data_IF_513632123831
#
_entry.id   IF_513632123831
#
_cell.length_a   1.000
_cell.length_b   1.000
_cell.length_c   1.000
_cell.angle_alpha   90.00
_cell.angle_beta   90.00
_cell.angle_gamma   90.00
#
_symmetry.space_group_name_H-M   'P 1'
#
loop_
_entity.id
_entity.type
_entity.pdbx_description
1 polymer ?
#
# COMPACT_ATOMS: atom_id res chain seq x y z
N UNK A 1 -96.48 -50.29 -24.65
CA UNK A 1 -95.63 -51.36 -24.24
C UNK A 1 -94.13 -50.84 -24.38
N UNK A 2 -94.04 -49.69 -23.53
CA UNK A 2 -92.64 -49.65 -22.93
C UNK A 2 -91.78 -50.19 -21.94
N UNK A 3 -90.20 -50.53 -21.94
CA UNK A 3 -89.32 -51.43 -21.34
C UNK A 3 -89.05 -52.29 -21.99
N UNK A 4 -87.18 -51.76 -22.58
CA UNK A 4 -86.37 -52.92 -22.43
C UNK A 4 -85.39 -52.43 -23.70
N UNK A 5 -84.73 -50.54 -23.52
CA UNK A 5 -83.59 -50.65 -23.74
C UNK A 5 -82.62 -49.54 -23.02
N UNK A 6 -82.40 -49.87 -21.91
CA UNK A 6 -81.70 -49.05 -21.35
C UNK A 6 -81.21 -49.81 -20.02
N UNK A 7 -80.08 -50.78 -20.11
CA UNK A 7 -79.49 -50.87 -19.19
C UNK A 7 -77.75 -51.65 -19.44
N UNK A 8 -77.68 -51.64 -20.95
CA UNK A 8 -76.44 -52.31 -21.65
C UNK A 8 -74.91 -51.39 -21.41
N UNK A 9 -75.43 -50.24 -21.30
CA UNK A 9 -74.55 -49.35 -21.97
C UNK A 9 -73.75 -48.29 -20.97
N UNK A 10 -74.60 -48.10 -19.83
CA UNK A 10 -74.09 -47.49 -18.30
C UNK A 10 -72.97 -47.88 -18.07
N UNK A 11 -72.62 -49.36 -17.99
CA UNK A 11 -71.81 -50.23 -17.17
C UNK A 11 -70.32 -49.72 -17.96
N UNK A 12 -70.47 -50.18 -19.16
CA UNK A 12 -69.56 -49.97 -20.23
C UNK A 12 -68.47 -48.56 -20.08
N UNK A 13 -69.31 -47.38 -19.96
CA UNK A 13 -69.15 -45.94 -19.85
C UNK A 13 -68.61 -45.48 -18.73
N UNK A 14 -69.02 -46.24 -17.60
CA UNK A 14 -69.01 -46.10 -15.87
C UNK A 14 -67.41 -47.48 -15.83
N UNK A 15 -67.11 -47.91 -16.72
CA UNK A 15 -65.60 -48.92 -16.70
C UNK A 15 -64.53 -47.54 -17.63
N UNK A 16 -64.67 -47.06 -18.53
CA UNK A 16 -64.36 -46.58 -19.23
C UNK A 16 -63.67 -45.41 -18.19
N UNK A 17 -64.76 -44.78 -17.66
CA UNK A 17 -64.28 -43.52 -16.69
C UNK A 17 -63.61 -43.61 -15.54
N UNK A 18 -63.41 -45.04 -15.02
CA UNK A 18 -62.52 -45.63 -14.09
C UNK A 18 -61.43 -45.82 -14.51
N UNK A 19 -60.93 -46.10 -15.36
CA UNK A 19 -59.67 -46.83 -16.41
C UNK A 19 -58.96 -45.78 -17.11
N UNK A 20 -59.93 -44.67 -17.53
CA UNK A 20 -59.08 -43.06 -17.92
C UNK A 20 -58.96 -42.54 -16.57
N UNK A 21 -59.70 -42.44 -15.59
CA UNK A 21 -58.92 -41.99 -13.85
C UNK A 21 -57.98 -42.65 -13.50
N UNK A 22 -58.03 -43.94 -13.90
CA UNK A 22 -56.71 -44.42 -13.29
C UNK A 22 -55.75 -44.20 -13.83
N UNK A 23 -55.72 -44.13 -15.56
CA UNK A 23 -54.23 -43.85 -16.59
C UNK A 23 -54.10 -42.83 -15.84
N UNK A 24 -55.08 -41.63 -15.55
CA UNK A 24 -54.23 -39.93 -15.43
C UNK A 24 -53.58 -40.39 -14.30
N UNK A 25 -54.37 -40.77 -13.17
CA UNK A 25 -53.55 -41.17 -11.73
C UNK A 25 -51.90 -41.88 -11.69
N UNK A 26 -52.29 -42.74 -12.76
CA UNK A 26 -50.47 -43.59 -13.27
C UNK A 26 -49.67 -42.59 -13.76
N UNK A 27 -50.41 -41.37 -14.74
CA UNK A 27 -49.88 -40.80 -15.74
C UNK A 27 -49.14 -39.37 -15.32
N UNK A 28 -49.81 -39.10 -13.79
CA UNK A 28 -49.84 -37.74 -13.35
C UNK A 28 -48.58 -37.90 -12.25
N UNK A 29 -48.63 -39.00 -11.37
CA UNK A 29 -47.73 -39.75 -9.98
C UNK A 29 -46.47 -40.05 -10.58
N UNK A 30 -45.97 -40.74 -12.18
CA UNK A 30 -44.86 -41.24 -12.67
C UNK A 30 -44.37 -39.73 -13.41
N UNK A 31 -45.21 -38.39 -13.44
CA UNK A 31 -44.32 -37.50 -13.89
C UNK A 31 -43.70 -36.43 -12.80
N UNK A 32 -44.32 -36.13 -11.90
CA UNK A 32 -44.25 -35.28 -10.97
C UNK A 32 -42.62 -35.80 -9.85
N UNK A 33 -42.69 -37.07 -9.59
CA UNK A 33 -41.40 -37.84 -9.39
C UNK A 33 -40.31 -37.42 -9.96
N UNK A 34 -40.58 -37.83 -11.30
CA UNK A 34 -39.55 -37.59 -12.54
C UNK A 34 -38.65 -36.27 -12.49
N UNK A 35 -39.70 -35.44 -12.36
CA UNK A 35 -39.28 -33.58 -12.79
C UNK A 35 -38.88 -33.53 -11.04
N UNK A 36 -39.23 -33.74 -9.90
CA UNK A 36 -38.52 -33.46 -8.52
C UNK A 36 -36.88 -34.23 -8.77
N UNK A 37 -37.22 -35.76 -9.12
CA UNK A 37 -35.63 -36.04 -9.32
C UNK A 37 -34.75 -35.44 -10.06
N UNK A 38 -35.29 -35.21 -11.25
CA UNK A 38 -34.28 -34.62 -12.22
C UNK A 38 -33.50 -32.96 -12.01
N UNK A 39 -35.06 -32.43 -10.77
CA UNK A 39 -34.28 -31.16 -10.32
C UNK A 39 -33.15 -31.74 -8.95
N UNK A 40 -32.86 -32.91 -8.48
CA UNK A 40 -31.69 -33.25 -7.53
C UNK A 40 -30.72 -33.28 -8.70
N UNK A 41 -31.26 -34.21 -9.45
CA UNK A 41 -29.79 -34.25 -10.85
C UNK A 41 -29.22 -33.50 -11.14
N UNK A 42 -29.84 -31.91 -11.55
CA UNK A 42 -29.18 -31.00 -11.73
C UNK A 42 -28.78 -30.01 -10.86
N UNK A 43 -29.06 -30.15 -9.35
CA UNK A 43 -28.40 -29.61 -8.59
C UNK A 43 -26.95 -30.58 -8.04
N UNK A 44 -26.94 -32.15 -8.13
CA UNK A 44 -26.02 -32.82 -7.96
C UNK A 44 -24.60 -32.49 -9.37
N UNK A 45 -25.21 -32.25 -10.70
CA UNK A 45 -24.45 -31.47 -11.54
C UNK A 45 -23.27 -30.17 -11.19
N UNK A 46 -24.44 -29.55 -11.11
CA UNK A 46 -24.28 -27.98 -9.98
C UNK A 46 -22.82 -28.35 -8.88
N UNK A 47 -22.99 -28.87 -8.29
CA UNK A 47 -22.47 -29.36 -6.79
C UNK A 47 -20.76 -29.73 -7.46
N UNK A 48 -21.01 -30.72 -8.60
CA UNK A 48 -19.70 -31.19 -9.26
C UNK A 48 -19.26 -30.33 -10.30
N UNK A 49 -19.77 -29.55 -11.00
CA UNK A 49 -19.18 -28.32 -12.08
C UNK A 49 -18.61 -27.08 -11.15
N UNK A 50 -19.43 -26.58 -9.98
CA UNK A 50 -19.02 -25.63 -9.12
C UNK A 50 -17.41 -26.24 -8.13
N UNK A 51 -16.29 -25.97 -8.76
CA UNK A 51 -15.34 -26.13 -8.28
C UNK A 51 -15.27 -25.67 -6.72
N UNK A 52 -13.67 -25.71 -6.60
CA UNK A 52 -13.54 -25.26 -4.40
C UNK A 52 -13.36 -23.62 -4.92
N UNK A 53 -13.80 -22.04 -5.94
CA UNK A 53 -13.07 -21.22 -5.53
C UNK A 53 -13.69 -20.33 -4.27
N UNK A 54 -14.48 -20.54 -3.68
CA UNK A 54 -14.64 -20.70 -1.87
C UNK A 54 -15.56 -21.54 -1.18
N UNK A 55 -15.81 -21.22 0.27
CA UNK A 55 -16.62 -22.21 0.68
C UNK A 55 -18.01 -22.33 0.72
N UNK A 56 -18.37 -20.61 0.54
CA UNK A 56 -19.89 -20.27 0.86
C UNK A 56 -20.75 -20.90 -0.58
N UNK A 57 -20.50 -20.78 -1.59
CA UNK A 57 -21.47 -21.54 -2.50
C UNK A 57 -21.46 -23.48 -2.79
N UNK A 58 -20.06 -24.19 -2.76
CA UNK A 58 -20.44 -25.44 -2.77
C UNK A 58 -21.02 -25.65 -1.19
N UNK A 59 -20.81 -25.05 0.16
CA UNK A 59 -21.72 -25.54 1.08
C UNK A 59 -22.84 -25.01 0.96
N UNK A 60 -24.18 -23.87 0.05
CA UNK A 60 -25.03 -23.80 0.00
C UNK A 60 -25.83 -24.79 -0.80
N UNK A 61 -24.94 -24.84 -2.24
CA UNK A 61 -25.50 -25.72 -2.64
C UNK A 61 -25.81 -27.34 -2.14
N UNK A 62 -25.08 -27.73 -1.42
CA UNK A 62 -24.87 -28.99 -0.43
C UNK A 62 -25.91 -28.88 0.46
N UNK A 63 -26.62 -28.24 0.88
CA UNK A 63 -27.55 -27.70 1.86
C UNK A 63 -28.84 -27.68 0.90
N UNK A 64 -28.90 -26.93 -0.18
CA UNK A 64 -30.13 -26.94 -0.97
C UNK A 64 -30.54 -28.78 -1.77
N UNK A 65 -29.53 -29.20 -2.17
CA UNK A 65 -29.91 -30.68 -2.51
C UNK A 65 -30.05 -31.33 -1.43
N UNK A 66 -29.56 -31.52 0.02
CA UNK A 66 -29.94 -32.29 1.13
C UNK A 66 -31.78 -31.88 1.35
N UNK A 67 -32.02 -30.86 1.22
CA UNK A 67 -33.53 -30.52 1.81
C UNK A 67 -34.10 -31.09 0.54
N UNK A 68 -33.66 -31.13 -0.87
CA UNK A 68 -34.25 -31.56 -1.87
C UNK A 68 -34.42 -32.90 -1.79
N UNK A 69 -33.73 -33.76 -1.50
CA UNK A 69 -33.37 -35.01 -1.16
C UNK A 69 -34.54 -35.72 -0.37
N UNK A 70 -34.33 -34.85 0.87
CA UNK A 70 -35.66 -34.87 2.08
C UNK A 70 -37.06 -35.02 1.93
N UNK A 71 -37.11 -33.75 0.72
CA UNK A 71 -38.54 -33.71 0.59
C UNK A 71 -39.33 -34.70 -0.32
N UNK A 72 -37.99 -35.15 -1.44
CA UNK A 72 -38.44 -36.04 -2.35
C UNK A 72 -38.74 -37.34 -1.58
N UNK A 73 -38.06 -37.50 -0.78
CA UNK A 73 -38.20 -38.94 0.10
C UNK A 73 -39.26 -39.31 1.02
N UNK A 74 -39.64 -38.13 1.42
CA UNK A 74 -41.14 -37.42 2.11
C UNK A 74 -42.42 -37.81 1.55
N UNK A 75 -42.13 -37.07 -0.08
CA UNK A 75 -43.40 -37.33 -1.03
C UNK A 75 -43.61 -38.72 -1.36
N UNK A 76 -42.38 -39.51 -1.81
CA UNK A 76 -42.35 -40.22 -2.27
C UNK A 76 -41.79 -41.78 -1.59
N UNK A 77 -41.87 -42.43 -0.63
CA UNK A 77 -41.20 -43.02 0.18
C UNK A 77 -41.06 -44.54 -0.26
N UNK A 78 -41.79 -44.69 -1.22
CA UNK A 78 -41.49 -46.17 -2.02
C UNK A 78 -40.77 -45.88 -3.60
N UNK A 79 -39.97 -44.55 -3.50
CA UNK A 79 -39.27 -44.42 -4.99
C UNK A 79 -38.67 -46.02 -5.15
N UNK A 80 -38.19 -45.91 -6.12
CA UNK A 80 -37.09 -46.83 -6.78
C UNK A 80 -35.61 -45.93 -6.44
N UNK A 81 -35.62 -45.02 -6.39
CA UNK A 81 -34.36 -43.78 -6.26
C UNK A 81 -33.84 -43.52 -4.51
N UNK A 82 -34.96 -44.34 -4.08
CA UNK A 82 -34.90 -44.08 -2.23
C UNK A 82 -33.65 -44.27 -2.28
N UNK A 83 -33.05 -45.32 -2.01
CA UNK A 83 -32.13 -45.65 -1.08
C UNK A 83 -30.60 -44.81 -1.96
N UNK A 84 -31.06 -44.65 -3.31
CA UNK A 84 -29.56 -43.92 -4.08
C UNK A 84 -29.58 -42.62 -3.56
N UNK A 85 -30.64 -42.42 -3.23
CA UNK A 85 -30.78 -40.52 -2.64
C UNK A 85 -30.63 -40.57 -0.61
N UNK A 86 -31.08 -41.40 -0.16
CA UNK A 86 -30.58 -41.19 1.32
C UNK A 86 -29.14 -41.58 0.86
N UNK A 87 -27.97 -42.15 -0.05
CA UNK A 87 -26.35 -42.19 0.23
C UNK A 87 -25.88 -41.16 0.06
N UNK A 88 -26.93 -40.44 -0.97
CA UNK A 88 -26.53 -39.15 -1.99
C UNK A 88 -26.62 -38.19 -1.01
N UNK A 89 -27.87 -38.14 0.04
CA UNK A 89 -28.12 -37.04 1.06
C UNK A 89 -26.71 -37.58 2.27
N UNK A 90 -26.22 -38.22 2.86
CA UNK A 90 -25.22 -39.24 3.31
C UNK A 90 -23.91 -38.31 3.31
N UNK A 91 -23.52 -38.51 2.17
CA UNK A 91 -22.40 -38.13 1.39
C UNK A 91 -21.80 -36.63 1.44
N UNK A 92 -23.55 -35.68 1.01
CA UNK A 92 -23.37 -34.45 1.34
C UNK A 92 -23.37 -33.61 2.08
N UNK A 93 -24.00 -34.18 3.56
CA UNK A 93 -23.90 -34.10 4.94
C UNK A 93 -22.76 -34.18 5.19
N UNK A 94 -22.12 -35.06 5.06
CA UNK A 94 -20.47 -35.30 5.43
C UNK A 94 -19.61 -33.93 4.94
N UNK A 95 -19.69 -34.27 3.65
CA UNK A 95 -18.89 -33.30 2.86
C UNK A 95 -19.30 -31.24 2.99
N UNK A 96 -20.71 -31.65 3.41
CA UNK A 96 -21.16 -30.15 4.11
C UNK A 96 -20.48 -29.56 5.29
N UNK A 97 -20.13 -30.41 6.26
CA UNK A 97 -19.96 -30.57 7.40
C UNK A 97 -18.56 -30.47 7.85
N UNK A 98 -17.57 -31.76 6.69
CA UNK A 98 -16.35 -30.80 6.59
C UNK A 98 -16.22 -29.47 5.91
N UNK A 99 -16.71 -29.12 5.23
CA UNK A 99 -16.50 -27.76 4.35
C UNK A 99 -16.66 -26.99 5.38
N UNK A 100 -17.40 -26.78 5.99
CA UNK A 100 -17.86 -25.92 6.99
C UNK A 100 -17.26 -25.55 8.58
N UNK A 101 -16.40 -26.93 8.82
CA UNK A 101 -15.45 -26.66 9.82
C UNK A 101 -13.81 -26.50 9.46
N UNK A 102 -13.71 -26.54 8.15
CA UNK A 102 -12.60 -26.13 7.45
C UNK A 102 -12.87 -24.63 7.01
N UNK A 103 -14.20 -23.96 6.93
CA UNK A 103 -13.93 -22.67 6.82
C UNK A 103 -14.07 -21.62 8.25
N UNK A 104 -14.94 -22.71 9.07
CA UNK A 104 -14.67 -21.48 10.30
C UNK A 104 -13.17 -22.07 10.77
N UNK A 105 -12.29 -22.74 10.57
CA UNK A 105 -11.45 -22.74 11.00
C UNK A 105 -10.36 -21.40 10.17
N UNK A 106 -10.36 -21.54 8.87
CA UNK A 106 -10.11 -20.03 8.06
C UNK A 106 -10.49 -19.33 8.59
N UNK A 107 -12.15 -18.66 9.22
CA UNK A 107 -12.33 -17.55 9.26
C UNK A 107 -11.66 -17.25 10.73
N UNK A 108 -11.10 -18.02 11.68
CA UNK A 108 -10.69 -17.98 13.19
C UNK A 108 -8.92 -17.68 12.95
N UNK A 109 -8.56 -18.33 11.93
CA UNK A 109 -7.29 -17.85 11.21
C UNK A 109 -7.39 -16.28 10.95
N UNK A 110 -8.35 -15.92 10.49
CA UNK A 110 -8.29 -14.63 9.46
C UNK A 110 -8.71 -13.49 10.65
N UNK A 111 -9.12 -14.00 11.71
CA UNK A 111 -9.35 -13.02 12.53
C UNK A 111 -8.55 -12.63 13.44
N UNK A 112 -7.30 -13.94 14.02
CA UNK A 112 -6.70 -13.96 14.49
C UNK A 112 -5.37 -13.30 14.13
N UNK A 113 -5.12 -13.05 12.44
CA UNK A 113 -4.16 -12.40 11.98
C UNK A 113 -4.30 -11.01 11.66
N UNK A 114 -6.04 -10.49 11.85
CA UNK A 114 -6.35 -9.22 12.02
C UNK A 114 -5.98 -9.01 12.91
N UNK A 115 -5.94 -9.50 14.07
CA UNK A 115 -6.20 -8.85 15.62
C UNK A 115 -4.60 -8.79 16.27
N UNK A 116 -3.65 -9.36 15.31
CA UNK A 116 -2.75 -9.74 15.84
C UNK A 116 -1.53 -8.65 15.77
N UNK A 117 -2.31 -7.25 15.95
CA UNK A 117 -1.28 -5.54 15.55
C UNK A 117 -0.90 -5.25 16.76
N UNK A 118 -0.78 -6.09 17.75
CA UNK A 118 -0.15 -6.00 19.32
C UNK A 118 1.27 -6.01 19.25
N UNK A 119 1.99 -6.86 18.78
CA UNK A 119 3.42 -7.29 19.48
C UNK A 119 4.13 -8.20 17.98
N UNK A 120 5.27 -8.36 18.38
CA UNK A 120 6.17 -9.53 17.15
C UNK A 120 6.19 -10.54 17.69
N UNK A 121 5.88 -10.86 18.91
CA UNK A 121 5.47 -12.14 19.65
C UNK A 121 4.57 -12.88 18.94
N UNK A 122 3.56 -12.11 19.29
CA UNK A 122 1.94 -12.77 18.28
C UNK A 122 1.62 -12.77 16.65
N UNK A 123 2.68 -11.79 16.08
CA UNK A 123 2.82 -11.41 14.91
C UNK A 123 3.54 -13.46 14.40
N UNK A 124 4.71 -13.65 15.24
CA UNK A 124 5.23 -15.16 14.67
C UNK A 124 4.07 -16.00 15.60
N UNK A 125 3.42 -16.29 16.25
CA UNK A 125 2.49 -17.27 16.37
C UNK A 125 1.45 -17.23 15.35
N UNK A 126 1.21 -16.28 15.10
CA UNK A 126 0.34 -16.08 13.85
C UNK A 126 0.76 -16.55 12.70
N UNK A 127 1.91 -16.55 12.17
CA UNK A 127 2.69 -17.06 11.16
C UNK A 127 2.62 -18.57 11.50
N UNK A 128 3.37 -19.14 12.57
CA UNK A 128 2.80 -20.59 13.10
C UNK A 128 1.41 -21.51 12.64
N UNK A 129 0.38 -20.44 13.16
CA UNK A 129 -1.27 -20.62 12.68
C UNK A 129 -1.36 -20.73 11.02
N UNK A 130 -0.75 -20.04 10.84
CA UNK A 130 -1.32 -20.25 9.10
C UNK A 130 -0.35 -21.43 8.67
N UNK A 131 1.20 -21.34 8.94
CA UNK A 131 1.81 -22.48 8.62
C UNK A 131 0.71 -24.05 8.74
N UNK A 132 0.59 -24.21 10.44
CA UNK A 132 -0.04 -25.59 10.63
C UNK A 132 -1.90 -25.64 9.61
N UNK A 133 -2.21 -24.36 9.66
CA UNK A 133 -3.38 -24.56 8.73
C UNK A 133 -3.39 -24.75 7.22
N UNK A 134 -2.13 -24.45 6.42
CA UNK A 134 -1.70 -25.14 4.91
C UNK A 134 -1.20 -26.13 5.21
N UNK A 135 -0.82 -26.90 6.28
CA UNK A 135 -0.43 -27.99 6.50
C UNK A 135 -1.51 -29.19 6.63
N UNK A 136 -2.31 -28.40 7.43
CA UNK A 136 -3.63 -29.08 7.96
C UNK A 136 -4.86 -29.12 6.50
N UNK A 137 -4.92 -28.62 5.52
CA UNK A 137 -5.63 -28.12 4.70
C UNK A 137 -4.93 -27.69 3.51
N UNK A 138 -4.07 -28.36 2.80
CA UNK A 138 -3.31 -28.03 1.41
C UNK A 138 -3.92 -27.99 0.09
N UNK A 139 -5.54 -27.99 -0.10
CA UNK A 139 -6.37 -27.68 -0.82
C UNK A 139 -7.53 -27.15 -0.54
N UNK A 140 -7.15 -25.65 0.66
CA UNK A 140 -7.88 -25.02 0.74
C UNK A 140 -8.21 -23.68 -0.09
N UNK A 141 -9.86 -23.50 -0.88
CA UNK A 141 -9.94 -22.81 -1.68
C UNK A 141 -9.51 -21.13 -1.44
N UNK A 142 -9.29 -20.88 -0.56
CA UNK A 142 -8.87 -19.77 -0.19
C UNK A 142 -7.21 -18.82 -0.20
N UNK A 143 -6.68 -19.63 -1.16
CA UNK A 143 -5.62 -19.64 -1.76
C UNK A 143 -4.98 -17.45 -1.48
N UNK A 144 -5.72 -17.05 -2.07
CA UNK A 144 -5.56 -15.32 -2.78
C UNK A 144 -5.42 -14.87 -0.88
N UNK A 145 -6.35 -15.45 -0.23
CA UNK A 145 -6.56 -14.85 1.02
C UNK A 145 -5.25 -15.11 1.99
N UNK A 146 -4.77 -16.27 2.07
CA UNK A 146 -4.23 -16.99 2.86
C UNK A 146 -2.57 -16.75 2.19
N UNK A 147 -2.29 -16.27 0.81
CA UNK A 147 -1.16 -15.33 0.26
C UNK A 147 -1.22 -13.86 0.88
N UNK A 148 -2.34 -13.37 0.62
CA UNK A 148 -2.37 -12.37 1.14
C UNK A 148 -2.11 -11.77 2.89
N UNK A 149 -2.68 -12.82 3.66
CA UNK A 149 -2.85 -13.09 4.92
C UNK A 149 -0.63 -13.12 5.18
N UNK A 150 -0.33 -13.82 4.20
CA UNK A 150 1.43 -14.22 5.16
C UNK A 150 2.12 -12.55 4.46
N UNK A 151 1.94 -12.38 3.30
CA UNK A 151 2.16 -10.96 2.96
C UNK A 151 1.94 -10.13 3.69
N UNK A 152 0.61 -9.94 4.11
CA UNK A 152 0.12 -8.97 5.58
C UNK A 152 1.06 -9.60 7.05
N UNK A 153 1.14 -10.24 7.32
CA UNK A 153 2.22 -10.91 8.44
C UNK A 153 3.82 -10.30 8.15
N UNK A 154 3.97 -10.57 7.05
CA UNK A 154 5.20 -9.71 6.67
C UNK A 154 5.60 -8.64 6.87
N UNK A 155 4.72 -7.97 6.01
CA UNK A 155 4.34 -6.39 6.15
C UNK A 155 4.37 -6.17 8.27
N UNK A 156 4.05 -6.73 8.99
CA UNK A 156 3.73 -6.61 10.33
C UNK A 156 5.37 -6.80 10.71
N UNK A 157 5.95 -7.63 10.45
CA UNK A 157 7.32 -8.29 11.20
C UNK A 157 8.16 -7.26 10.19
N UNK A 158 8.73 -7.14 9.53
CA UNK A 158 9.74 -6.62 8.75
C UNK A 158 9.30 -4.99 8.50
N UNK A 159 7.76 -4.30 8.45
CA UNK A 159 7.85 -2.88 8.98
C UNK A 159 7.46 -2.36 10.16
N UNK A 160 6.01 -2.95 10.17
CA UNK A 160 5.59 -2.24 11.43
C UNK A 160 6.04 -2.02 12.60
N UNK A 161 6.60 -3.46 13.01
CA UNK A 161 7.59 -3.81 14.17
C UNK A 161 9.17 -3.53 13.93
N UNK A 162 9.74 -3.63 13.05
CA UNK A 162 10.94 -3.69 12.50
C UNK A 162 11.29 -2.11 12.59
N UNK A 163 10.15 -1.38 12.42
CA UNK A 163 10.84 0.37 12.49
C UNK A 163 11.03 0.86 13.43
N UNK A 164 12.36 1.74 13.11
CA UNK A 164 12.28 2.53 14.72
C UNK A 164 11.67 3.79 15.26
N UNK A 165 11.41 3.72 16.70
CA UNK A 165 10.26 4.38 17.37
C UNK A 165 10.98 6.41 16.18
N UNK A 166 12.31 6.33 15.71
CA UNK A 166 12.21 7.63 15.63
C UNK A 166 12.91 7.37 13.94
N UNK A 167 12.35 7.39 13.07
CA UNK A 167 13.07 7.35 11.56
C UNK A 167 14.11 8.98 11.37
N UNK A 168 15.41 8.64 11.26
CA UNK A 168 16.05 10.06 11.07
C UNK A 168 16.67 10.59 10.01
N UNK A 169 16.77 9.42 8.95
CA UNK A 169 17.64 9.13 7.46
C UNK A 169 16.85 9.06 6.42
N UNK A 170 16.53 9.68 5.45
CA UNK A 170 15.79 9.87 4.15
C UNK A 170 16.14 8.02 3.52
N UNK A 171 17.56 7.49 3.85
CA UNK A 171 18.03 6.11 3.90
C UNK A 171 16.98 5.01 4.31
N UNK A 172 16.79 5.46 5.35
CA UNK A 172 15.82 4.43 6.53
C UNK A 172 14.73 4.41 5.66
N UNK A 173 13.83 5.73 5.72
CA UNK A 173 12.87 5.83 5.34
C UNK A 173 12.33 5.48 4.19
N UNK A 174 13.13 5.72 3.29
CA UNK A 174 13.60 4.96 1.79
C UNK A 174 12.74 3.64 1.84
N UNK A 175 13.56 2.83 2.31
CA UNK A 175 13.81 1.11 2.51
C UNK A 175 12.79 1.00 3.00
N UNK A 176 11.79 1.55 4.23
CA UNK A 176 10.62 1.31 4.41
C UNK A 176 9.39 1.31 3.51
N UNK A 177 9.54 2.48 3.11
CA UNK A 177 8.42 2.65 1.73
C UNK A 177 8.46 1.90 0.39
N UNK A 178 9.33 1.37 -0.05
CA UNK A 178 10.14 0.37 -1.20
C UNK A 178 9.54 -1.19 -0.75
N UNK A 179 9.54 -1.63 0.55
CA UNK A 179 8.85 -2.62 1.21
C UNK A 179 7.59 -2.46 1.19
N UNK A 180 6.86 -1.33 1.87
CA UNK A 180 5.06 -1.06 1.68
C UNK A 180 4.74 -1.46 0.24
N UNK A 181 5.54 -0.70 -0.76
CA UNK A 181 5.04 -0.71 -1.86
C UNK A 181 4.75 -1.98 -2.72
N UNK A 182 6.14 -2.95 -2.46
CA UNK A 182 6.05 -3.76 -3.22
C UNK A 182 5.14 -4.96 -2.59
N UNK A 183 5.22 -4.68 -1.23
CA UNK A 183 3.62 -5.87 -0.80
C UNK A 183 2.65 -5.19 -1.28
N UNK A 184 1.84 -4.22 -1.19
CA UNK A 184 0.75 -3.62 -1.90
C UNK A 184 0.84 -3.99 -3.50
N UNK A 185 1.60 -3.76 -4.20
CA UNK A 185 1.62 -4.34 -5.41
C UNK A 185 1.06 -5.99 -5.47
N UNK A 186 1.29 -6.28 -4.69
CA UNK A 186 0.85 -8.25 -4.27
C UNK A 186 -0.25 -8.35 -3.61
N UNK A 187 -0.78 -7.72 -2.83
CA UNK A 187 -2.15 -7.75 -1.87
C UNK A 187 -3.28 -7.31 -3.14
N UNK A 188 -4.10 -8.72 -2.65
CA UNK A 188 -5.33 -8.16 -3.85
C UNK A 188 -6.57 -7.67 -2.66
N UNK A 189 -6.64 -8.39 -1.78
CA UNK A 189 -7.43 -7.91 -0.63
C UNK A 189 -7.69 -6.50 -0.28
N UNK A 190 -8.51 -5.88 -0.40
CA UNK A 190 -8.10 -4.22 0.83
C UNK A 190 -8.18 -4.34 2.00
N UNK A 191 -8.93 -5.63 2.55
CA UNK A 191 -8.72 -5.59 3.51
C UNK A 191 -6.83 -5.76 4.55
N UNK A 192 -6.28 -6.18 3.80
CA UNK A 192 -5.12 -6.06 4.13
C UNK A 192 -3.96 -5.40 3.68
N UNK A 193 -4.58 -4.69 2.49
CA UNK A 193 -4.07 -3.64 2.23
C UNK A 193 -3.85 -2.42 2.50
N UNK A 194 -5.21 -2.19 3.22
CA UNK A 194 -5.68 -0.84 3.85
C UNK A 194 -4.67 -0.80 5.34
N UNK A 195 -3.83 -1.36 5.64
CA UNK A 195 -3.06 -1.25 7.18
C UNK A 195 -1.51 -0.34 6.48
N UNK A 196 -0.97 -1.19 5.47
CA UNK A 196 -0.02 -1.26 4.46
C UNK A 196 0.05 -0.01 4.14
N UNK A 197 -1.33 0.56 3.18
CA UNK A 197 -1.45 2.00 3.13
C UNK A 197 -1.35 2.94 3.81
N UNK A 198 -1.66 2.61 5.21
CA UNK A 198 -1.70 3.86 5.86
C UNK A 198 -0.53 4.37 6.54
N UNK A 199 0.57 3.04 7.03
CA UNK A 199 1.88 3.10 7.09
C UNK A 199 2.32 3.88 6.24
N UNK A 200 2.52 3.11 4.63
CA UNK A 200 2.81 3.66 3.79
C UNK A 200 3.02 5.28 3.69
N UNK A 201 1.55 6.00 3.91
CA UNK A 201 1.21 7.44 3.79
C UNK A 201 2.09 7.91 4.98
N UNK A 202 2.14 7.55 6.38
CA UNK A 202 2.71 7.74 7.37
C UNK A 202 4.00 8.23 7.16
N UNK A 203 4.66 7.07 6.22
CA UNK A 203 6.52 7.30 5.93
C UNK A 203 6.60 8.12 5.09
N UNK A 204 5.77 8.09 3.97
CA UNK A 204 5.89 9.46 3.17
C UNK A 204 5.78 10.32 3.56
N UNK A 205 4.95 11.11 4.82
CA UNK A 205 5.11 11.94 5.41
C UNK A 205 6.29 12.69 6.10
N UNK A 206 6.73 11.08 6.62
CA UNK A 206 8.10 11.71 7.36
C UNK A 206 9.66 11.85 6.19
N UNK A 207 9.76 11.33 5.46
CA UNK A 207 10.12 11.19 4.12
C UNK A 207 10.31 13.02 3.90
N UNK A 208 9.00 13.85 3.68
CA UNK A 208 8.85 14.78 3.21
C UNK A 208 9.66 15.37 4.65
N UNK A 209 9.14 15.86 5.83
CA UNK A 209 9.80 16.09 6.88
C UNK A 209 11.35 16.19 7.24
N UNK A 210 11.97 14.73 6.85
CA UNK A 210 13.63 14.49 6.95
C UNK A 210 13.94 14.99 6.03
N UNK A 211 13.57 15.00 4.73
CA UNK A 211 13.87 16.03 3.76
C UNK A 211 14.30 17.06 3.62
N UNK A 212 13.17 18.08 4.43
CA UNK A 212 13.09 19.43 4.38
C UNK A 212 14.37 19.72 5.83
N UNK A 213 14.17 19.01 6.16
CA UNK A 213 15.09 19.36 7.66
C UNK A 213 16.83 18.91 6.69
N UNK A 214 16.75 17.65 5.87
CA UNK A 214 18.14 17.83 5.61
C UNK A 214 18.90 18.76 4.33
N UNK A 215 17.83 19.66 3.64
CA UNK A 215 18.16 20.53 2.99
C UNK A 215 18.20 21.41 3.25
N UNK A 216 17.63 22.00 4.70
CA UNK A 216 17.92 23.46 5.44
C UNK A 216 19.19 23.47 6.05
N UNK A 217 19.13 22.09 6.44
CA UNK A 217 20.95 21.42 7.19
C UNK A 217 21.87 22.14 5.95
N UNK A 218 21.82 21.34 4.83
CA UNK A 218 22.75 21.72 3.58
C UNK A 218 22.53 23.03 3.51
N UNK A 219 21.47 23.63 2.84
CA UNK A 219 22.03 25.30 2.54
C UNK A 219 22.10 26.02 3.91
N UNK A 220 22.28 25.38 4.69
CA UNK A 220 22.96 26.47 6.24
C UNK A 220 24.60 25.89 6.24
N UNK A 221 24.85 25.04 5.40
CA UNK A 221 26.38 24.70 5.29
C UNK A 221 27.26 25.40 4.09
N UNK A 222 26.28 24.98 2.92
CA UNK A 222 26.79 25.22 1.72
C UNK A 222 26.63 27.25 2.00
N UNK A 223 25.97 27.71 2.69
CA UNK A 223 26.39 28.93 2.39
C UNK A 223 27.33 29.41 3.63
N UNK A 224 27.97 28.63 4.92
CA UNK A 224 28.93 28.83 5.37
C UNK A 224 30.45 28.58 4.64
N UNK A 225 30.60 27.74 3.83
CA UNK A 225 31.27 27.31 2.87
C UNK A 225 31.62 28.18 1.93
N UNK A 226 30.24 28.58 1.44
CA UNK A 226 30.54 30.30 0.34
C UNK A 226 30.84 31.45 0.72
N UNK A 227 30.67 31.72 1.95
CA UNK A 227 31.54 32.65 2.44
C UNK A 227 32.97 32.41 3.12
N UNK A 228 33.56 31.42 3.57
CA UNK A 228 34.79 30.84 3.59
C UNK A 228 35.73 30.91 2.10
N UNK A 229 35.05 30.53 1.30
CA UNK A 229 35.05 30.58 -0.19
C UNK A 229 35.44 31.71 -0.61
N UNK A 230 34.46 32.76 -0.29
CA UNK A 230 34.62 34.24 -0.82
C UNK A 230 35.62 35.05 -0.05
N UNK A 231 35.70 34.66 1.30
CA UNK A 231 36.50 35.65 2.05
C UNK A 231 37.92 35.26 1.87
N UNK A 232 38.36 33.55 1.24
CA UNK A 232 39.56 33.05 0.68
C UNK A 232 40.01 33.82 -0.36
N UNK A 233 39.23 33.60 -1.53
CA UNK A 233 39.43 34.50 -2.61
C UNK A 233 39.45 35.56 -2.41
N UNK A 234 38.69 37.02 -2.01
CA UNK A 234 39.00 37.96 -1.86
C UNK A 234 40.29 38.30 -1.25
N UNK A 235 40.71 37.93 0.16
CA UNK A 235 42.06 37.69 0.41
C UNK A 235 43.03 37.57 -0.39
N UNK A 236 42.81 36.15 -1.21
CA UNK A 236 44.14 36.61 -2.42
C UNK A 236 44.23 37.23 -3.28
N UNK A 237 42.95 37.88 -3.77
CA UNK A 237 42.68 38.79 -4.94
C UNK A 237 43.30 40.00 -4.18
N UNK A 238 43.24 40.35 -3.02
CA UNK A 238 43.30 41.64 -2.35
C UNK A 238 45.21 41.60 -1.62
N UNK A 239 45.95 40.76 -1.87
CA UNK A 239 47.26 40.88 -2.29
C UNK A 239 47.48 40.85 -3.78
N UNK A 240 46.83 40.93 -4.78
CA UNK A 240 47.08 40.97 -6.08
C UNK A 240 46.61 42.29 -6.16
N UNK A 241 45.81 42.99 -5.77
CA UNK A 241 44.85 44.25 -5.70
C UNK A 241 46.07 45.44 -5.11
N UNK A 242 46.98 45.07 -5.79
CA UNK A 242 47.81 46.33 -5.67
C UNK A 242 46.86 47.89 -5.60
N UNK A 243 46.37 48.53 -4.63
CA UNK A 243 46.36 50.01 -4.15
C UNK A 243 45.56 50.84 -5.61
N UNK A 244 45.23 50.83 -5.86
CA UNK A 244 43.94 51.37 -7.21
C UNK A 244 45.43 52.61 -7.60
N UNK A 245 45.85 52.79 -8.55
CA UNK A 245 46.42 53.37 -9.02
C UNK A 245 46.41 54.87 -9.09
N UNK A 246 45.39 55.59 -8.18
CA UNK A 246 45.29 56.50 -7.89
C UNK A 246 45.74 56.83 -6.37
N UNK A 247 45.48 55.69 -5.46
CA UNK A 247 46.07 55.89 -4.32
C UNK A 247 47.94 55.40 -3.80
N UNK A 248 48.35 55.00 -5.33
CA UNK A 248 49.79 54.78 -5.42
C UNK A 248 50.33 56.32 -6.24
N UNK A 249 49.51 56.89 -6.62
CA UNK A 249 49.93 58.05 -7.10
C UNK A 249 50.09 59.43 -6.12
N UNK A 250 49.28 59.13 -5.07
CA UNK A 250 49.33 60.04 -4.26
C UNK A 250 50.56 60.08 -3.41
N UNK A 251 51.26 59.33 -2.96
CA UNK A 251 52.72 59.50 -2.60
C UNK A 251 52.95 59.20 -0.70
N UNK A 252 52.84 58.24 -0.43
CA UNK A 252 53.49 58.12 1.21
C UNK A 252 52.28 58.33 2.05
N UNK A 253 51.65 57.21 2.70
CA UNK A 253 50.75 57.62 3.66
C UNK A 253 51.25 56.61 4.96
N UNK A 254 51.62 57.21 6.14
CA UNK A 254 51.90 56.10 7.23
C UNK A 254 51.16 55.55 7.71
N UNK A 255 50.94 54.33 8.69
CA UNK A 255 49.87 53.41 9.25
C UNK A 255 48.35 53.17 8.67
N UNK A 256 48.70 51.85 7.24
CA UNK A 256 47.94 51.89 6.95
C UNK A 256 47.24 50.51 7.33
N UNK A 257 45.93 50.67 7.42
CA UNK A 257 44.90 49.16 8.16
C UNK A 257 43.69 49.13 7.18
N UNK A 258 43.87 47.93 6.81
CA UNK A 258 42.39 47.66 5.72
C UNK A 258 41.76 46.77 6.87
N UNK A 259 40.17 46.71 6.63
CA UNK A 259 39.28 46.16 7.47
C UNK A 259 38.47 45.35 6.86
N UNK A 260 38.03 43.98 6.64
CA UNK A 260 37.35 43.53 6.23
C UNK A 260 35.74 43.21 7.06
N UNK A 261 34.63 43.56 6.45
CA UNK A 261 33.41 43.42 7.39
C UNK A 261 32.41 42.47 6.24
N UNK A 262 32.08 41.65 6.64
CA UNK A 262 31.31 40.58 6.47
C UNK A 262 29.84 40.82 6.57
N UNK A 263 29.34 41.59 5.77
CA UNK A 263 27.89 41.80 5.38
C UNK A 263 26.39 41.09 4.83
N UNK A 264 25.65 41.20 5.44
CA UNK A 264 24.42 39.98 5.67
C UNK A 264 23.67 39.42 4.00
N UNK A 265 23.69 38.56 4.26
CA UNK A 265 22.53 37.12 3.49
C UNK A 265 21.09 36.89 2.95
N UNK A 266 21.42 36.49 1.93
CA UNK A 266 19.97 35.28 2.06
C UNK A 266 20.46 34.21 0.86
N UNK A 267 19.27 32.89 1.54
CA UNK A 267 19.98 31.58 1.12
C UNK A 267 19.76 31.31 -0.62
N UNK A 268 19.30 32.33 -1.33
CA UNK A 268 19.01 32.42 -2.50
C UNK A 268 19.89 33.55 -3.79
N UNK A 269 20.67 34.61 -2.63
CA UNK A 269 21.79 35.33 -2.99
C UNK A 269 23.22 34.95 -3.68
N UNK A 270 23.41 34.79 -4.97
CA UNK A 270 24.26 34.40 -5.97
C UNK A 270 25.38 35.38 -5.36
N UNK A 271 25.15 36.72 -4.45
CA UNK A 271 26.00 37.61 -4.12
C UNK A 271 26.42 37.25 -2.83
N UNK A 272 28.01 37.58 -1.96
CA UNK A 272 28.15 38.12 -0.79
C UNK A 272 28.77 39.49 -1.00
N UNK A 273 28.29 40.42 -0.31
CA UNK A 273 29.01 41.57 -0.41
C UNK A 273 30.11 41.74 1.00
N UNK A 274 31.02 41.95 0.36
CA UNK A 274 32.51 42.38 0.98
C UNK A 274 32.70 43.78 1.25
N UNK A 275 32.67 44.21 2.23
CA UNK A 275 33.21 45.74 2.58
C UNK A 275 35.24 45.75 2.99
N UNK A 276 35.40 46.76 2.42
CA UNK A 276 36.86 47.11 2.91
C UNK A 276 36.66 48.34 3.09
N UNK A 277 37.71 48.44 4.17
CA UNK A 277 38.14 49.76 5.03
C UNK A 277 39.50 50.48 4.70
N UNK A 278 39.30 51.94 4.29
CA UNK A 278 40.47 52.36 3.73
C UNK A 278 40.99 53.14 4.47
N UNK A 279 42.41 52.86 5.51
CA UNK A 279 42.36 54.22 6.54
C UNK A 279 43.89 54.97 6.00
N UNK A 280 43.60 56.24 6.21
CA UNK A 280 45.45 56.77 5.58
C UNK A 280 45.57 58.06 5.87
N UNK A 281 46.13 58.08 5.97
CA UNK A 281 47.04 59.81 7.04
C UNK A 281 47.41 60.53 4.94
N UNK A 282 46.73 61.53 5.04
CA UNK A 282 46.80 62.30 3.58
C UNK A 282 48.07 63.38 3.76
N UNK A 283 48.71 63.92 3.00
CA UNK A 283 50.05 64.77 2.78
C UNK A 283 49.70 65.78 3.62
N UNK A 284 48.62 66.40 3.76
CA UNK A 284 48.01 67.40 4.50
C UNK A 284 47.91 66.85 5.94
N UNK A 285 48.16 65.55 6.58
CA UNK A 285 47.68 65.45 7.93
C UNK A 285 46.39 65.25 8.75
N UNK A 286 45.66 64.93 7.42
CA UNK A 286 43.86 64.81 7.62
C UNK A 286 43.96 63.67 7.52
N UNK A 287 43.29 62.98 8.35
CA UNK A 287 43.38 61.21 8.77
C UNK A 287 41.77 61.29 7.69
N UNK A 288 41.78 59.88 6.30
CA UNK A 288 40.43 60.14 5.43
C UNK A 288 40.83 58.37 5.47
N UNK A 289 39.13 58.24 5.69
CA UNK A 289 38.46 56.90 5.97
C UNK A 289 37.86 56.83 4.68
N UNK A 290 37.92 55.88 3.50
CA UNK A 290 37.19 55.48 2.68
C UNK A 290 36.41 53.75 2.32
N UNK A 291 35.47 53.72 2.06
CA UNK A 291 35.24 52.38 2.11
C UNK A 291 34.50 52.09 0.87
N UNK A 292 34.35 50.61 0.43
CA UNK A 292 34.94 49.82 -0.45
C UNK A 292 33.72 48.89 -0.44
N UNK A 293 32.78 48.97 -1.17
CA UNK A 293 31.80 47.49 -1.55
C UNK A 293 32.17 47.07 -2.26
N UNK A 294 32.50 45.47 -2.61
CA UNK A 294 33.16 44.28 -3.28
C UNK A 294 31.65 43.54 -3.55
N UNK A 295 31.53 43.36 -4.70
CA UNK A 295 30.48 42.22 -4.57
C UNK A 295 31.37 40.52 -5.07
N UNK A 296 31.19 40.15 -4.52
CA UNK A 296 31.96 38.55 -4.31
C UNK A 296 30.50 37.51 -5.02
N UNK A 297 30.28 37.47 -5.75
CA UNK A 297 29.91 36.25 -6.98
C UNK A 297 29.96 35.14 -6.27
N UNK A 298 29.32 34.41 -5.71
CA UNK A 298 29.66 32.61 -5.62
C UNK A 298 28.47 32.07 -5.79
N UNK A 299 28.12 31.22 -6.76
CA UNK A 299 27.14 30.64 -6.24
C UNK A 299 26.74 29.38 -6.30
N UNK A 300 26.07 28.99 -5.40
CA UNK A 300 25.44 27.61 -4.33
C UNK A 300 24.49 26.98 -5.05
N UNK A 301 24.09 25.58 -5.98
CA UNK A 301 23.29 24.67 -6.54
C UNK A 301 23.07 23.61 -5.27
N UNK A 302 21.84 23.79 -4.52
CA UNK A 302 21.54 22.66 -3.90
C UNK A 302 20.70 21.97 -4.88
N UNK A 303 20.41 20.53 -5.61
CA UNK A 303 19.52 19.44 -6.10
C UNK A 303 18.94 19.28 -4.82
N UNK A 304 17.43 19.21 -4.71
CA UNK A 304 16.55 18.26 -3.82
C UNK A 304 15.97 17.18 -4.59
N UNK A 305 16.41 16.28 -4.25
CA UNK A 305 16.04 14.87 -4.05
C UNK A 305 15.47 14.35 -3.24
N UNK A 306 14.53 14.09 -2.63
CA UNK A 306 13.98 13.07 -1.38
C UNK A 306 14.50 11.69 -1.39
N UNK A 307 13.98 11.09 -3.22
CA UNK A 307 14.13 10.00 -3.28
C UNK A 307 15.54 9.30 -3.43
N UNK A 308 16.76 10.38 -4.09
CA UNK A 308 17.94 10.21 -5.21
C UNK A 308 19.03 10.97 -4.23
N UNK A 309 18.86 10.99 -2.91
CA UNK A 309 19.83 12.40 -1.93
C UNK A 309 19.66 13.65 -2.61
N UNK A 310 20.42 14.72 -1.40
CA UNK A 310 20.79 15.86 -1.45
C UNK A 310 21.68 16.11 -1.88
N UNK A 311 22.15 16.47 -2.97
CA UNK A 311 23.48 17.09 -3.26
C UNK A 311 23.57 18.57 -3.45
N UNK A 312 24.71 19.36 -2.93
CA UNK A 312 25.15 20.39 -3.48
C UNK A 312 26.62 21.08 -4.32
N UNK A 313 26.51 21.51 -4.69
CA UNK A 313 28.17 22.60 -5.28
C UNK A 313 27.93 23.92 -5.40
N UNK A 314 29.54 24.42 -4.95
CA UNK A 314 29.77 25.88 -5.35
C UNK A 314 30.25 26.32 -6.34
N UNK A 315 30.09 27.28 -6.92
CA UNK A 315 30.92 27.62 -8.42
C UNK A 315 31.60 28.40 -8.24
N UNK A 316 32.91 28.45 -8.90
CA UNK A 316 33.58 29.59 -9.41
C UNK A 316 33.47 30.99 -8.68
N UNK A 317 34.22 31.92 -8.06
CA UNK A 317 33.72 33.48 -7.34
C UNK A 317 34.02 34.01 -8.47
N UNK A 318 33.64 35.15 -8.98
CA UNK A 318 33.74 36.57 -9.75
C UNK A 318 33.60 37.97 -8.51
N UNK A 319 34.96 38.38 -8.93
CA UNK A 319 34.35 39.92 -8.14
C UNK A 319 33.84 41.19 -8.87
N UNK A 320 33.30 41.68 -8.75
CA UNK A 320 32.70 42.92 -9.20
C UNK A 320 33.77 44.35 -9.26
N UNK A 321 33.72 45.41 -10.49
CA UNK A 321 34.02 46.24 -9.99
C UNK A 321 33.94 46.96 -8.33
N UNK A 322 34.77 47.90 -7.76
CA UNK A 322 34.36 48.12 -6.59
C UNK A 322 33.94 49.52 -6.39
N UNK A 323 32.46 49.86 -5.52
CA UNK A 323 31.55 50.51 -5.66
C UNK A 323 32.18 51.31 -4.16
N UNK A 324 32.62 52.60 -4.45
CA UNK A 324 33.07 53.76 -3.34
C UNK A 324 31.69 54.25 -2.54
N UNK A 325 31.87 53.77 -1.14
CA UNK A 325 30.77 54.05 0.13
C UNK A 325 31.88 55.17 0.80
N UNK A 326 30.90 56.15 0.74
CA UNK A 326 30.92 57.31 1.60
C UNK A 326 32.10 57.56 2.70
#
# INVERSE_FOLDING_TARGET
MFRTYVKRNSMRFLLCCWCGLLLLFIASCGNEELEQYHKIEQLSYRIDSVGYPDYEQPIALRRESMEAIKSFLAAFPNSIHGDTLKQLHGNYQTEAERLLAEYEDFKQLKQLILAEQSSKQTVETAMEQLTGFVEKYPRCPMQNDLRDMNLYLQFLNGVKFSMPEQLNTLYDVNSFIDQCQLLLGKIINSEFAAPVSQTLNALETRRTQICESEIAAQEARMLSEMETYANGFFKQQCKCLQLPNFVKRLGGFENYRSEVKDTSRSANAETINVEQVFEYRAPHGILCRQTYLYKVLVKGVVQKSCTKGISYAIEPALLNEPVPVE
#
